data_IF_590188809496
#
_entry.id   IF_590188809496
#
_cell.length_a   1.000
_cell.length_b   1.000
_cell.length_c   1.000
_cell.angle_alpha   90.00
_cell.angle_beta   90.00
_cell.angle_gamma   90.00
#
_symmetry.space_group_name_H-M   'P 1'
#
loop_
_entity.id
_entity.type
_entity.pdbx_description
1 polymer ?
#
# COMPACT_ATOMS: atom_id res chain seq x y z
N UNK A 1 14.83 -13.86 8.32
CA UNK A 1 14.65 -13.26 6.89
C UNK A 1 15.08 -11.27 7.26
N UNK A 2 15.48 -9.99 6.41
CA UNK A 2 15.88 -9.03 7.45
C UNK A 2 14.23 -8.53 6.45
N UNK A 3 13.24 -9.18 6.61
CA UNK A 3 11.78 -8.81 6.71
C UNK A 3 10.95 -8.87 7.55
N UNK A 4 10.14 -8.35 7.98
CA UNK A 4 8.72 -8.06 8.95
C UNK A 4 7.61 -8.27 7.73
N UNK A 5 7.03 -9.41 8.01
CA UNK A 5 5.22 -8.54 6.94
C UNK A 5 4.35 -8.15 8.22
N UNK A 6 4.32 -7.10 7.21
CA UNK A 6 3.25 -6.02 8.11
C UNK A 6 1.99 -6.05 7.12
N UNK A 7 1.43 -6.36 6.39
CA UNK A 7 0.25 -6.81 5.40
C UNK A 7 -0.04 -7.38 4.56
N UNK A 8 -1.04 -8.13 4.36
CA UNK A 8 -1.69 -8.92 2.94
C UNK A 8 -3.00 -8.41 2.71
N UNK A 9 -3.13 -8.26 1.35
CA UNK A 9 -4.03 -8.19 0.56
C UNK A 9 -3.93 -8.97 -0.34
N UNK A 10 -5.30 -9.90 -0.15
CA UNK A 10 -5.64 -11.30 -1.23
C UNK A 10 -6.53 -11.16 -1.92
N UNK A 11 -6.42 -11.91 -3.33
CA UNK A 11 -7.33 -11.66 -4.33
C UNK A 11 -7.66 -9.95 -4.78
N UNK A 12 -6.50 -9.57 -5.32
CA UNK A 12 -6.45 -8.32 -6.11
C UNK A 12 -7.52 -7.82 -6.91
N UNK A 13 -7.98 -7.07 -7.22
CA UNK A 13 -8.97 -6.77 -7.70
C UNK A 13 -8.93 -6.05 -8.97
N UNK A 14 -9.37 -5.58 -10.06
CA UNK A 14 -9.07 -4.59 -11.11
C UNK A 14 -8.82 -3.26 -10.36
N UNK A 15 -9.66 -2.97 -9.51
CA UNK A 15 -9.66 -1.75 -9.10
C UNK A 15 -7.63 -1.06 -8.39
N UNK A 16 -7.61 -1.85 -7.77
CA UNK A 16 -6.30 -1.46 -7.11
C UNK A 16 -5.19 -2.19 -8.09
N UNK A 17 -5.50 -2.75 -8.88
CA UNK A 17 -4.50 -2.42 -10.27
C UNK A 17 -4.54 -1.83 -11.05
N UNK A 18 -5.48 -0.88 -10.91
CA UNK A 18 -5.71 0.84 -11.26
C UNK A 18 -6.36 -0.26 -13.30
N UNK A 19 -7.31 -1.13 -13.63
CA UNK A 19 -7.25 -1.39 -14.89
C UNK A 19 -8.93 -0.93 -14.65
N UNK A 20 -9.51 -0.06 -14.71
CA UNK A 20 -10.73 -0.12 -14.40
C UNK A 20 -11.30 0.52 -15.61
N UNK A 21 -12.05 -0.26 -16.75
CA UNK A 21 -12.38 0.59 -18.10
C UNK A 21 -14.04 1.48 -17.67
N UNK A 22 -14.29 1.80 -16.89
CA UNK A 22 -15.05 2.42 -16.32
C UNK A 22 -14.84 3.11 -14.97
N UNK A 23 -14.45 4.62 -14.95
CA UNK A 23 -13.93 4.95 -13.29
C UNK A 23 -12.76 5.78 -14.16
N UNK A 24 -12.25 6.50 -12.55
CA UNK A 24 -10.96 7.11 -12.70
C UNK A 24 -10.63 5.81 -11.94
N UNK A 25 -9.36 5.86 -12.39
CA UNK A 25 -7.91 4.99 -12.01
C UNK A 25 -7.25 5.79 -11.20
N UNK A 26 -7.00 5.95 -9.85
CA UNK A 26 -6.88 6.91 -9.20
C UNK A 26 -5.07 6.96 -9.08
N UNK A 27 -4.89 6.36 -9.22
CA UNK A 27 -3.50 5.72 -9.15
C UNK A 27 -2.71 5.53 -7.56
N UNK A 28 -3.94 5.30 -7.11
CA UNK A 28 -3.99 4.80 -5.51
C UNK A 28 -4.47 3.56 -5.24
N UNK A 29 -3.38 2.57 -4.34
CA UNK A 29 -3.46 1.52 -3.68
C UNK A 29 -3.63 2.02 -2.59
N UNK A 30 -5.41 1.45 -2.08
CA UNK A 30 -6.26 1.67 -0.88
C UNK A 30 -5.94 0.89 0.43
N UNK A 31 -5.16 1.17 1.29
CA UNK A 31 -4.62 0.51 2.18
C UNK A 31 -5.64 0.16 3.22
N UNK A 32 -6.55 -1.35 3.35
CA UNK A 32 -7.12 -1.53 4.14
C UNK A 32 -7.26 -2.95 4.92
N UNK A 33 -8.42 -3.09 5.39
CA UNK A 33 -8.05 -4.30 6.65
C UNK A 33 -7.80 -5.64 5.65
N UNK A 34 -8.28 -6.05 4.06
CA UNK A 34 -8.32 -7.27 3.69
C UNK A 34 -8.37 -8.67 4.51
N UNK A 35 -9.47 -8.19 5.55
CA UNK A 35 -9.02 -9.28 6.47
C UNK A 35 -7.90 -9.84 7.01
N UNK A 36 -7.00 -8.95 6.85
CA UNK A 36 -4.93 -9.06 7.64
C UNK A 36 -5.63 -9.13 9.38
N UNK A 37 -5.02 -9.64 10.07
CA UNK A 37 -4.84 -9.68 11.64
C UNK A 37 -3.29 -9.55 11.94
N UNK A 38 -3.23 -8.55 12.52
CA UNK A 38 -1.92 -8.40 13.31
C UNK A 38 -2.10 -8.94 15.13
N UNK A 39 -1.24 -9.53 15.14
CA UNK A 39 -1.71 -10.24 16.61
C UNK A 39 -2.85 -10.92 17.61
N UNK A 40 -3.29 -11.74 16.38
CA UNK A 40 -4.86 -12.53 16.62
C UNK A 40 -5.79 -11.40 16.19
N UNK A 41 -5.61 -10.23 16.25
CA UNK A 41 -6.95 -9.01 15.69
C UNK A 41 -6.69 -8.48 14.49
N UNK A 42 -7.98 -8.11 14.11
CA UNK A 42 -8.01 -8.26 12.48
C UNK A 42 -7.58 -6.40 13.21
N UNK A 43 -6.82 -5.63 11.80
CA UNK A 43 -6.60 -4.32 12.20
C UNK A 43 -7.42 -3.19 12.01
N UNK A 44 -7.31 -2.43 12.68
CA UNK A 44 -8.11 -0.69 12.34
C UNK A 44 -7.76 -0.36 11.17
N UNK A 45 -7.79 -0.23 9.75
CA UNK A 45 -7.10 0.52 8.64
C UNK A 45 -6.88 1.58 8.58
N UNK A 46 -8.04 2.37 9.71
CA UNK A 46 -8.18 3.73 9.94
C UNK A 46 -6.99 4.19 10.33
N UNK A 47 -6.63 3.68 11.40
CA UNK A 47 -4.90 4.04 12.17
C UNK A 47 -3.41 3.14 12.16
N UNK A 48 -3.92 1.92 11.78
CA UNK A 48 -2.79 0.97 11.24
C UNK A 48 -1.88 1.22 10.48
N UNK A 49 -2.17 1.61 8.96
CA UNK A 49 -1.29 2.21 8.24
C UNK A 49 -0.63 3.30 8.71
N UNK A 50 -0.95 4.14 8.75
CA UNK A 50 -0.63 5.62 9.36
C UNK A 50 0.19 5.38 10.81
N UNK A 51 -0.02 4.91 12.12
CA UNK A 51 0.12 4.87 13.21
C UNK A 51 1.44 3.81 13.65
N UNK A 52 1.19 2.35 12.89
CA UNK A 52 2.16 1.40 13.14
C UNK A 52 2.99 1.11 12.30
N UNK A 53 2.61 0.66 10.75
CA UNK A 53 2.99 0.33 9.62
C UNK A 53 4.65 1.23 9.44
N UNK A 54 3.93 2.74 8.72
CA UNK A 54 4.71 4.01 8.63
C UNK A 54 4.98 4.90 9.71
N UNK A 55 4.97 4.50 10.84
CA UNK A 55 4.84 5.33 11.92
C UNK A 55 6.29 6.45 12.56
N UNK A 56 7.09 5.46 11.27
CA UNK A 56 8.59 5.93 11.22
C UNK A 56 8.81 6.71 10.47
N UNK A 57 8.03 6.98 9.26
CA UNK A 57 8.24 7.94 8.19
C UNK A 57 7.94 9.27 8.66
N UNK A 58 8.79 10.50 8.05
CA UNK A 58 8.57 11.82 8.42
C UNK A 58 7.71 12.54 7.34
N UNK A 59 6.23 12.55 8.34
CA UNK A 59 4.70 12.85 7.91
C UNK A 59 5.11 14.42 8.24
N UNK A 60 4.21 15.34 7.47
CA UNK A 60 3.94 16.56 7.41
C UNK A 60 2.60 16.51 6.25
N UNK A 61 2.09 17.95 7.01
CA UNK A 61 0.61 18.34 6.69
C UNK A 61 0.34 19.27 5.37
N UNK A 62 -0.98 19.21 4.76
CA UNK A 62 -0.78 19.84 3.55
C UNK A 62 -2.16 19.69 3.33
N UNK A 63 -3.15 20.79 2.69
CA UNK A 63 -4.27 20.81 2.53
C UNK A 63 -5.38 19.80 3.75
N UNK A 64 -5.31 19.39 4.46
CA UNK A 64 -5.87 18.68 5.36
C UNK A 64 -5.82 17.63 4.99
N UNK A 65 -4.78 16.88 4.97
CA UNK A 65 -4.04 15.61 5.21
C UNK A 65 -2.62 15.35 5.84
N UNK A 66 -2.31 14.45 5.79
CA UNK A 66 -0.88 14.14 5.95
C UNK A 66 -0.57 13.69 4.65
N UNK A 67 0.87 13.69 4.19
CA UNK A 67 1.84 12.93 3.30
C UNK A 67 3.40 12.88 4.05
N UNK A 68 3.59 11.38 3.13
CA UNK A 68 5.15 10.89 3.49
C UNK A 68 5.83 10.35 2.23
N UNK A 69 7.06 10.41 2.17
CA UNK A 69 7.88 9.21 1.47
C UNK A 69 8.10 8.32 2.19
N UNK A 70 8.30 7.11 1.42
CA UNK A 70 9.38 6.32 1.36
C UNK A 70 10.32 5.41 0.05
N UNK A 71 10.71 4.90 0.72
CA UNK A 71 11.30 4.12 -0.75
C UNK A 71 10.97 2.57 -0.85
N UNK A 72 10.05 2.07 -1.56
CA UNK A 72 9.48 1.04 -1.71
C UNK A 72 10.34 -0.13 -3.07
N UNK A 73 10.52 -1.09 -2.69
CA UNK A 73 11.36 -2.27 -3.47
C UNK A 73 9.92 -3.17 -3.86
N UNK A 74 10.19 -3.61 -5.31
CA UNK A 74 8.53 -4.15 -6.29
C UNK A 74 9.08 -5.36 -6.37
N UNK A 75 8.69 -6.32 -6.11
CA UNK A 75 8.59 -7.91 -6.45
C UNK A 75 7.51 -8.22 -7.42
N UNK A 76 7.28 -8.35 -8.62
CA UNK A 76 6.06 -9.24 -9.05
C UNK A 76 6.35 -10.45 -9.73
N UNK A 77 5.05 -11.29 -9.17
CA UNK A 77 5.52 -12.73 -9.66
C UNK A 77 6.93 -13.77 -9.52
N UNK A 78 8.13 -12.94 -8.09
CA UNK A 78 9.25 -13.31 -8.13
C UNK A 78 10.03 -12.32 -8.55
N UNK A 79 9.88 -12.05 -9.34
CA UNK A 79 10.85 -10.77 -10.74
C UNK A 79 10.88 -9.24 -9.66
N UNK A 80 12.21 -9.10 -9.61
CA UNK A 80 12.18 -8.04 -9.03
C UNK A 80 12.27 -6.73 -10.10
N UNK A 81 11.24 -5.59 -9.84
CA UNK A 81 10.96 -4.83 -11.00
C UNK A 81 12.05 -3.42 -10.91
N UNK A 82 12.58 -3.11 -9.44
CA UNK A 82 13.26 -1.93 -9.09
C UNK A 82 12.34 -1.37 -7.71
N UNK A 83 13.34 -0.54 -7.53
CA UNK A 83 12.89 0.67 -6.34
C UNK A 83 12.35 2.00 -6.48
N UNK A 84 11.31 2.42 -5.93
CA UNK A 84 10.56 3.63 -6.30
C UNK A 84 10.49 4.74 -4.78
N UNK A 85 10.79 6.08 -5.34
CA UNK A 85 10.06 6.41 -3.76
C UNK A 85 8.74 7.00 -3.90
N UNK A 86 7.88 6.09 -3.42
CA UNK A 86 6.24 6.47 -3.44
C UNK A 86 5.97 6.96 -2.14
N UNK A 87 4.86 7.91 -2.90
CA UNK A 87 4.53 9.04 -1.90
C UNK A 87 2.99 8.20 -1.07
N UNK A 88 2.71 8.49 0.14
CA UNK A 88 1.86 7.72 1.24
C UNK A 88 0.66 9.35 1.41
N UNK A 89 -0.44 9.03 1.41
CA UNK A 89 -0.95 10.11 2.07
C UNK A 89 -2.01 9.74 2.96
N UNK A 90 -2.36 10.45 3.99
CA UNK A 90 -3.40 10.10 5.04
C UNK A 90 -4.31 11.37 5.33
N UNK A 91 -5.43 11.18 5.49
CA UNK A 91 -6.43 11.22 5.92
C UNK A 91 -7.62 11.13 6.58
N UNK A 92 -7.93 10.90 7.65
CA UNK A 92 -9.11 11.19 8.66
C UNK A 92 -10.38 10.93 8.29
N UNK A 93 -10.69 12.24 7.77
CA UNK A 93 -11.95 12.62 7.08
C UNK A 93 -12.09 11.47 6.05
N UNK A 94 -11.37 10.86 5.07
CA UNK A 94 -11.66 10.11 3.98
C UNK A 94 -12.48 8.85 4.54
N UNK A 95 -12.34 8.58 5.89
CA UNK A 95 -13.54 7.15 6.46
C UNK A 95 -14.92 7.49 6.41
N UNK A 96 -14.93 8.67 6.53
CA UNK A 96 -16.84 9.00 5.99
C UNK A 96 -17.32 8.18 6.90
N UNK A 97 -16.98 7.73 7.95
CA UNK A 97 -18.37 7.10 8.87
C UNK A 97 -18.60 5.60 7.91
N UNK A 98 -18.04 5.30 6.77
CA UNK A 98 -18.52 4.06 6.46
C UNK A 98 -17.00 2.84 6.07
N UNK A 99 -16.17 2.80 7.40
CA UNK A 99 -14.94 2.29 7.54
C UNK A 99 -13.97 2.20 6.22
N UNK A 100 -14.08 3.37 5.57
CA UNK A 100 -13.26 3.54 4.62
C UNK A 100 -12.04 3.88 4.54
N UNK A 101 -10.93 3.68 3.37
CA UNK A 101 -9.30 3.95 4.03
C UNK A 101 -8.94 5.07 4.27
N UNK A 102 -8.31 5.61 5.28
CA UNK A 102 -7.93 6.41 5.31
C UNK A 102 -6.23 6.86 4.75
N UNK A 103 -5.25 5.73 4.77
CA UNK A 103 -4.04 5.51 4.01
C UNK A 103 -3.73 5.53 2.70
N UNK A 104 -3.26 5.72 1.85
CA UNK A 104 -3.03 5.42 0.56
C UNK A 104 -1.60 5.57 0.12
N UNK A 105 -1.46 4.54 -0.97
CA UNK A 105 -0.44 4.28 -1.31
C UNK A 105 -0.25 5.01 -3.09
N UNK A 106 0.29 6.20 -3.08
CA UNK A 106 0.42 6.47 -4.75
C UNK A 106 1.63 5.84 -5.61
N UNK A 107 1.03 5.33 -6.38
CA UNK A 107 2.11 4.80 -7.39
C UNK A 107 3.08 5.19 -7.96
N UNK A 108 2.45 6.19 -8.71
CA UNK A 108 3.38 7.39 -9.20
C UNK A 108 3.73 6.85 -10.78
N UNK A 109 5.33 6.91 -11.06
CA UNK A 109 5.99 6.02 -12.13
C UNK A 109 5.67 4.51 -12.30
N UNK A 110 5.51 3.94 -10.82
CA UNK A 110 5.37 2.70 -10.68
C UNK A 110 3.73 2.18 -11.24
N UNK A 111 3.05 2.85 -11.73
CA UNK A 111 1.76 2.65 -11.69
C UNK A 111 1.59 1.61 -13.43
N UNK A 112 2.46 1.70 -14.21
CA UNK A 112 2.22 0.60 -15.68
C UNK A 112 2.80 -0.80 -15.19
N UNK A 113 3.71 -0.55 -14.06
CA UNK A 113 4.44 -2.10 -13.56
C UNK A 113 2.94 -2.75 -12.74
N UNK A 114 2.16 -1.85 -12.51
CA UNK A 114 0.81 -2.87 -11.55
C UNK A 114 -0.84 -3.14 -12.43
N UNK A 115 -0.23 -2.22 -13.46
CA UNK A 115 -1.65 -2.16 -14.23
C UNK A 115 -1.45 -3.74 -15.52
N UNK A 116 -1.80 -4.56 -14.81
CA UNK A 116 -1.29 -5.92 -15.92
C UNK A 116 -2.61 -6.86 -15.12
N UNK A 117 -3.58 -7.35 -16.62
CA UNK A 117 -4.34 -8.24 -15.98
C UNK A 117 -3.94 -9.22 -15.30
N UNK A 118 -2.83 -10.16 -15.57
CA UNK A 118 -2.23 -11.41 -15.07
C UNK A 118 -2.09 -11.46 -13.71
N UNK A 119 -2.51 -9.93 -13.00
CA UNK A 119 -2.00 -9.89 -11.52
C UNK A 119 -3.59 -9.71 -10.70
N UNK A 120 -4.44 -9.91 -11.55
CA UNK A 120 -5.98 -9.68 -10.90
C UNK A 120 -6.04 -10.74 -10.13
N UNK A 121 -6.41 -11.39 -8.88
CA UNK A 121 -6.35 -12.84 -8.01
C UNK A 121 -5.06 -12.61 -7.37
N UNK A 122 -4.15 -12.41 -7.62
CA UNK A 122 -2.84 -12.42 -7.02
C UNK A 122 -2.72 -11.78 -5.64
N UNK A 123 -1.76 -11.96 -4.58
CA UNK A 123 -2.05 -11.59 -3.62
C UNK A 123 -0.67 -10.63 -3.36
N UNK A 124 -0.95 -9.70 -2.62
CA UNK A 124 -0.35 -8.17 -2.57
C UNK A 124 0.00 -8.46 -1.12
N UNK A 125 1.73 -8.56 -0.71
CA UNK A 125 2.09 -8.02 0.67
C UNK A 125 3.24 -7.44 0.71
N UNK A 126 2.87 -6.34 2.05
CA UNK A 126 3.59 -5.23 2.51
C UNK A 126 4.74 -5.73 3.34
N UNK A 127 5.83 -5.66 3.50
CA UNK A 127 7.24 -6.33 4.38
C UNK A 127 7.26 -4.87 4.70
N UNK A 128 7.67 -4.79 6.02
CA UNK A 128 8.85 -3.14 6.07
C UNK A 128 10.44 -4.17 6.24
N UNK A 129 11.51 -3.80 5.51
CA UNK A 129 12.65 -4.17 5.49
C UNK A 129 13.80 -3.75 6.70
N UNK A 130 14.25 -4.69 7.08
CA UNK A 130 15.77 -4.48 8.04
C UNK A 130 17.01 -4.27 7.15
N UNK A 131 17.67 -2.94 7.87
CA UNK A 131 19.11 -2.84 7.23
C UNK A 131 19.46 -3.40 5.72
N UNK A 132 18.31 -2.69 4.72
CA UNK A 132 18.37 -2.60 3.49
C UNK A 132 18.32 -0.78 3.24
N UNK A 133 18.82 -1.27 1.36
CA UNK A 133 18.72 0.42 1.04
C UNK A 133 17.90 0.80 0.83
N UNK A 134 16.63 0.16 1.10
CA UNK A 134 14.92 0.75 0.78
C UNK A 134 13.94 0.61 2.02
N UNK A 135 13.08 0.97 2.34
CA UNK A 135 12.16 0.97 3.58
C UNK A 135 11.37 -0.22 3.51
N UNK A 136 10.43 -0.33 2.57
CA UNK A 136 9.16 -1.21 2.55
C UNK A 136 9.65 -2.20 0.88
N UNK A 137 9.28 -3.47 1.10
CA UNK A 137 8.95 -4.40 -0.21
C UNK A 137 7.43 -4.41 -0.32
N UNK A 138 6.91 -4.52 -1.29
CA UNK A 138 5.77 -4.52 -1.86
C UNK A 138 5.84 -5.96 -2.80
N UNK A 139 5.41 -7.10 -2.87
CA UNK A 139 5.23 -8.53 -3.25
C UNK A 139 4.26 -8.27 -3.77
N UNK A 140 3.57 -8.81 -5.15
CA UNK A 140 2.69 -9.09 -5.71
C UNK A 140 3.10 -10.34 -6.26
N UNK A 141 2.11 -11.35 -6.15
CA UNK A 141 2.56 -12.97 -6.55
C UNK A 141 1.11 -14.20 -6.70
#
# INVERSE_FOLDING_TARGET
MPFNLCWRKPNLPEGDLQLLVQGHASGVLRLTQAGYTDNGKVIDQTEYFRYQVFSGLLWYEIDGKEMAEATFHLQIKGTSVGTFKLKLSHKPSWEAGQNNYTTGLHWDDAKYLIQRRDLVGCDLELYKAIDENFDFLISIH
#
